data_IF_207964794707
#
_entry.id   IF_207964794707
#
_cell.length_a   1.000
_cell.length_b   1.000
_cell.length_c   1.000
_cell.angle_alpha   90.00
_cell.angle_beta   90.00
_cell.angle_gamma   90.00
#
_symmetry.space_group_name_H-M   'P 1'
#
loop_
_entity.id
_entity.type
_entity.pdbx_description
1 polymer ?
#
# COMPACT_ATOMS: atom_id res chain seq x y z
N UNK A 1 -11.51 -10.75 27.90
CA UNK A 1 -11.35 -9.82 27.06
C UNK A 1 -10.80 -10.61 26.07
N UNK A 2 -11.71 -10.04 24.63
CA UNK A 2 -10.22 -10.28 23.22
C UNK A 2 -10.50 -8.73 22.97
N UNK A 3 -9.36 -8.50 22.17
CA UNK A 3 -8.84 -6.85 21.47
C UNK A 3 -8.56 -7.83 19.88
N UNK A 4 -9.44 -6.87 19.24
CA UNK A 4 -9.00 -6.62 17.53
C UNK A 4 -7.72 -6.22 17.38
N UNK A 5 -6.93 -6.81 16.40
CA UNK A 5 -5.65 -5.75 16.27
C UNK A 5 -5.34 -6.32 14.74
N UNK A 6 -6.11 -5.65 13.80
CA UNK A 6 -5.51 -5.40 12.16
C UNK A 6 -4.32 -4.77 12.43
N UNK A 7 -3.39 -5.73 11.64
CA UNK A 7 -1.78 -5.71 11.60
C UNK A 7 -1.70 -5.79 10.18
N UNK A 8 -2.62 -6.12 8.98
CA UNK A 8 -2.38 -6.55 7.79
C UNK A 8 -2.36 -5.05 6.70
N UNK A 9 -2.97 -4.03 7.48
CA UNK A 9 -2.98 -2.67 6.62
C UNK A 9 -2.87 -1.41 7.82
N UNK A 10 -2.40 -0.64 7.84
CA UNK A 10 -2.58 0.94 8.44
C UNK A 10 -3.14 1.79 7.49
N UNK A 11 -3.65 3.08 8.26
CA UNK A 11 -4.11 4.05 7.67
C UNK A 11 -2.78 4.89 6.76
N UNK A 12 -2.88 5.53 5.78
CA UNK A 12 -2.14 6.19 4.76
C UNK A 12 -1.93 7.22 5.75
N UNK A 13 -2.34 7.96 7.16
CA UNK A 13 -1.88 8.99 7.71
C UNK A 13 -0.83 8.25 8.69
N UNK A 14 -0.55 6.91 9.10
CA UNK A 14 0.40 6.38 9.85
C UNK A 14 1.95 6.80 9.62
N UNK A 15 3.01 7.09 10.51
CA UNK A 15 4.20 7.38 10.30
C UNK A 15 5.10 6.60 9.52
N UNK A 16 4.53 5.13 9.55
CA UNK A 16 5.14 4.17 8.57
C UNK A 16 5.05 4.54 7.16
N UNK A 17 3.62 4.80 7.09
CA UNK A 17 3.36 5.13 5.61
C UNK A 17 4.16 6.05 4.82
N UNK A 18 3.97 7.61 5.81
CA UNK A 18 4.42 8.76 5.28
C UNK A 18 6.05 8.65 5.11
N UNK A 19 6.85 7.80 6.39
CA UNK A 19 8.24 7.62 5.74
C UNK A 19 8.66 6.82 4.97
N UNK A 20 7.87 5.85 4.66
CA UNK A 20 7.88 4.68 3.55
C UNK A 20 7.90 5.33 2.16
N UNK A 21 6.96 6.73 1.98
CA UNK A 21 6.78 6.76 0.56
C UNK A 21 7.93 7.75 0.27
N UNK A 22 8.24 8.71 1.50
CA UNK A 22 9.16 9.82 1.03
C UNK A 22 10.71 9.04 1.33
N UNK A 23 11.09 8.16 1.46
CA UNK A 23 12.84 7.37 1.86
C UNK A 23 12.63 5.80 1.42
N UNK A 24 12.89 5.68 0.20
CA UNK A 24 12.47 4.31 -0.34
C UNK A 24 13.96 3.44 0.66
N UNK A 25 15.12 4.33 0.41
CA UNK A 25 16.17 3.52 0.89
C UNK A 25 16.08 3.52 2.70
N UNK A 26 15.28 3.89 3.27
CA UNK A 26 15.37 4.27 4.63
C UNK A 26 14.44 3.19 5.63
N UNK A 27 14.67 2.91 7.08
CA UNK A 27 14.26 1.63 7.77
C UNK A 27 12.66 1.23 7.67
N UNK A 28 12.16 2.00 6.77
CA UNK A 28 11.08 1.89 6.15
C UNK A 28 10.29 2.03 4.94
N UNK A 29 10.99 1.50 4.24
CA UNK A 29 10.88 1.47 2.19
C UNK A 29 10.21 0.39 2.08
N UNK A 30 10.26 -0.95 2.72
CA UNK A 30 10.20 -2.11 2.36
C UNK A 30 8.66 -2.59 3.33
N UNK A 31 7.90 -1.65 4.44
CA UNK A 31 6.80 -1.90 4.80
C UNK A 31 5.54 -1.92 4.12
N UNK A 32 5.64 -1.47 2.73
CA UNK A 32 4.52 -1.25 2.12
C UNK A 32 4.94 -1.82 1.27
N UNK A 33 3.64 -2.55 0.05
CA UNK A 33 4.04 -3.16 -1.15
C UNK A 33 3.78 -1.66 -2.22
N UNK A 34 5.44 -1.80 -3.06
CA UNK A 34 5.75 -0.65 -4.09
C UNK A 34 5.53 -1.50 -5.31
N UNK A 35 5.06 -0.53 -6.32
CA UNK A 35 5.24 -1.25 -7.47
C UNK A 35 5.55 0.10 -8.65
N UNK A 36 6.91 -0.48 -9.66
CA UNK A 36 7.00 0.63 -10.44
C UNK A 36 5.90 0.81 -11.74
N UNK A 37 4.84 -0.34 -11.83
CA UNK A 37 3.84 0.11 -12.18
C UNK A 37 2.56 -1.21 -11.79
N UNK A 38 1.13 -0.88 -12.20
CA UNK A 38 0.36 -1.45 -11.90
C UNK A 38 -0.04 -3.08 -12.47
N UNK A 39 1.12 -4.01 -12.78
CA UNK A 39 1.06 -5.08 -13.47
C UNK A 39 2.00 -5.93 -12.51
N UNK A 40 1.79 -5.86 -11.56
CA UNK A 40 2.19 -7.03 -10.38
C UNK A 40 0.60 -7.46 -10.05
N UNK A 41 1.26 -8.73 -9.73
CA UNK A 41 -0.56 -9.57 -9.20
C UNK A 41 -1.65 -9.55 -10.50
N UNK A 42 -1.50 -9.48 -11.47
CA UNK A 42 -2.70 -9.49 -11.90
C UNK A 42 -3.21 -10.64 -12.09
N UNK A 43 -3.22 -11.40 -11.62
CA UNK A 43 -3.94 -12.68 -11.25
C UNK A 43 -4.95 -12.12 -9.98
N UNK A 44 -4.82 -11.42 -9.42
CA UNK A 44 -4.89 -10.95 -7.79
C UNK A 44 -6.31 -10.48 -8.31
N UNK A 45 -7.73 -11.18 -7.96
CA UNK A 45 -9.17 -10.59 -8.01
C UNK A 45 -9.05 -8.86 -7.57
N UNK A 46 -9.47 -7.88 -8.10
CA UNK A 46 -10.65 -7.02 -7.27
C UNK A 46 -11.74 -7.53 -6.81
N UNK A 47 -11.42 -7.15 -5.59
CA UNK A 47 -12.73 -7.64 -5.40
C UNK A 47 -14.15 -6.88 -4.70
N UNK A 48 -13.70 -5.44 -4.90
CA UNK A 48 -14.39 -4.37 -4.77
C UNK A 48 -14.48 -3.87 -5.85
N UNK A 49 -15.38 -4.22 -7.45
CA UNK A 49 -15.32 -4.42 -9.01
C UNK A 49 -16.35 -3.48 -9.12
N UNK A 50 -17.34 -3.28 -7.94
CA UNK A 50 -17.93 -2.12 -8.36
C UNK A 50 -17.55 -0.39 -8.20
N UNK A 51 -16.67 -0.26 -6.78
CA UNK A 51 -15.94 0.42 -6.42
C UNK A 51 -14.55 1.33 -6.95
N UNK A 52 -14.05 0.05 -7.45
CA UNK A 52 -12.31 0.23 -7.71
C UNK A 52 -12.25 -0.40 -8.53
N UNK A 53 -11.16 0.17 -9.98
CA UNK A 53 -10.87 -0.37 -10.96
C UNK A 53 -9.47 -1.25 -10.92
N UNK A 54 -8.81 -1.12 -9.72
CA UNK A 54 -7.74 -1.46 -9.54
C UNK A 54 -7.43 -2.34 -8.15
N UNK A 55 -6.40 -3.20 -7.65
CA UNK A 55 -5.60 -3.43 -6.33
C UNK A 55 -4.35 -2.59 -6.02
N UNK A 56 -4.31 -1.19 -6.98
CA UNK A 56 -2.98 -0.72 -6.79
C UNK A 56 -3.84 0.93 -6.73
N UNK A 57 -2.64 1.73 -5.91
CA UNK A 57 -3.43 3.27 -6.27
C UNK A 57 -2.09 4.17 -6.25
N UNK A 58 -1.73 4.50 -7.39
CA UNK A 58 -0.65 6.12 -7.36
C UNK A 58 -0.54 6.62 -6.29
N UNK A 59 0.99 6.78 -5.78
CA UNK A 59 1.31 7.50 -5.14
C UNK A 59 2.12 8.71 -5.36
N UNK A 60 1.66 10.14 -5.59
CA UNK A 60 2.00 11.11 -6.45
C UNK A 60 4.24 11.38 -5.54
N UNK A 61 3.98 11.18 -4.19
CA UNK A 61 5.70 11.10 -3.63
C UNK A 61 6.12 10.61 -4.37
N UNK A 62 5.97 9.05 -3.70
CA UNK A 62 6.66 8.15 -4.59
C UNK A 62 7.17 8.16 -5.84
N UNK A 63 6.31 8.21 -6.59
CA UNK A 63 5.91 7.64 -7.70
C UNK A 63 5.86 6.22 -7.97
N UNK A 64 5.35 5.66 -7.72
CA UNK A 64 4.51 4.30 -8.14
C UNK A 64 3.70 3.95 -7.33
N UNK A 65 3.15 3.15 -7.55
CA UNK A 65 1.67 1.77 -7.45
C UNK A 65 1.63 1.59 -5.85
#
# INVERSE_FOLDING_TARGET
MIIDLVMNHTSDQHPWFQESRCDPEGPYGDYYVWADDDKQYQDARIIFVDTETSNWTFDPVRKQY
#
